data_IF_115542139813
#
_entry.id   IF_115542139813
#
_cell.length_a   1.000
_cell.length_b   1.000
_cell.length_c   1.000
_cell.angle_alpha   90.00
_cell.angle_beta   90.00
_cell.angle_gamma   90.00
#
_symmetry.space_group_name_H-M   'P 1'
#
loop_
_entity.id
_entity.type
_entity.pdbx_description
1 polymer ?
#
# COMPACT_ATOMS: atom_id res chain seq x y z
N UNK A 1 -11.22 88.64 5.82
CA UNK A 1 -11.89 87.82 4.91
C UNK A 1 -11.44 86.53 4.97
N UNK A 2 -12.65 85.71 5.61
CA UNK A 2 -12.07 83.86 6.03
C UNK A 2 -12.88 82.75 5.07
N UNK A 3 -11.80 82.29 4.27
CA UNK A 3 -12.36 81.33 3.56
C UNK A 3 -13.03 79.83 4.34
N UNK A 4 -13.74 79.47 3.57
CA UNK A 4 -14.93 78.52 3.96
C UNK A 4 -13.84 77.03 3.62
N UNK A 5 -13.77 76.50 4.93
CA UNK A 5 -12.85 74.86 4.84
C UNK A 5 -14.49 74.29 4.27
N UNK A 6 -14.38 73.43 3.09
CA UNK A 6 -15.59 72.27 2.92
C UNK A 6 -14.71 71.20 3.54
N UNK A 7 -15.96 70.39 3.95
CA UNK A 7 -15.70 69.08 4.47
C UNK A 7 -15.72 67.82 3.87
N UNK A 8 -14.74 67.40 3.55
CA UNK A 8 -14.66 66.17 2.42
C UNK A 8 -15.10 64.74 3.06
N UNK A 9 -16.27 64.75 3.20
CA UNK A 9 -16.65 63.25 3.10
C UNK A 9 -16.54 62.62 2.25
N UNK A 10 -15.58 61.39 2.15
CA UNK A 10 -15.03 60.59 1.94
C UNK A 10 -15.90 59.16 2.33
N UNK A 11 -17.22 59.34 1.80
CA UNK A 11 -18.20 57.78 2.18
C UNK A 11 -17.22 56.64 1.72
N UNK A 12 -16.97 56.15 2.37
CA UNK A 12 -16.11 54.61 2.21
C UNK A 12 -17.03 53.93 1.62
N UNK A 13 -17.57 53.65 0.07
CA UNK A 13 -18.27 52.44 -0.38
C UNK A 13 -17.80 51.23 0.23
N UNK A 14 -19.09 50.59 0.43
CA UNK A 14 -19.05 48.90 1.48
C UNK A 14 -18.17 48.56 0.37
N UNK A 15 -17.13 48.04 0.94
CA UNK A 15 -16.57 46.66 -0.72
C UNK A 15 -16.99 45.88 -0.44
N UNK A 16 -18.17 45.37 -1.12
CA UNK A 16 -19.34 44.07 -1.39
C UNK A 16 -18.19 43.10 -1.70
N UNK A 17 -17.54 42.25 -0.75
CA UNK A 17 -16.91 41.15 -0.71
C UNK A 17 -17.44 40.44 -1.23
N UNK A 18 -17.59 39.92 -2.99
CA UNK A 18 -18.37 39.44 -3.87
C UNK A 18 -18.21 37.77 -2.94
N UNK A 19 -18.81 37.09 -2.30
CA UNK A 19 -18.68 35.81 -1.53
C UNK A 19 -18.98 34.60 -2.68
N UNK A 20 -18.10 34.10 -3.15
CA UNK A 20 -18.12 32.43 -4.01
C UNK A 20 -19.46 32.21 -3.33
N UNK A 21 -20.34 31.51 -4.27
CA UNK A 21 -20.91 30.07 -3.89
C UNK A 21 -20.22 29.17 -3.23
N UNK A 22 -21.19 28.71 -2.15
CA UNK A 22 -20.69 27.50 -1.49
C UNK A 22 -20.28 26.15 -2.61
N UNK A 23 -20.87 26.34 -3.40
CA UNK A 23 -20.74 24.87 -4.24
C UNK A 23 -19.27 24.59 -5.14
N UNK A 24 -19.14 26.47 -5.41
CA UNK A 24 -17.99 26.93 -6.61
C UNK A 24 -16.88 27.09 -5.56
N UNK A 25 -16.88 27.43 -4.46
CA UNK A 25 -15.97 26.88 -3.03
C UNK A 25 -15.48 25.57 -3.16
N UNK A 26 -16.78 24.91 -2.81
CA UNK A 26 -16.34 23.61 -2.84
C UNK A 26 -15.76 23.00 -3.85
N UNK A 27 -15.88 23.50 -5.13
CA UNK A 27 -15.18 22.91 -6.48
C UNK A 27 -13.80 23.21 -6.57
N UNK A 28 -13.51 24.44 -5.84
CA UNK A 28 -12.45 24.96 -5.64
C UNK A 28 -11.52 24.29 -5.09
N UNK A 29 -11.92 24.13 -3.83
CA UNK A 29 -11.45 23.10 -2.51
C UNK A 29 -11.19 21.84 -2.48
N UNK A 30 -11.96 20.70 -4.10
CA UNK A 30 -11.94 19.55 -4.19
C UNK A 30 -10.46 19.65 -5.10
N UNK A 31 -10.11 20.94 -6.02
CA UNK A 31 -8.65 20.75 -6.16
C UNK A 31 -7.53 21.35 -5.95
N UNK A 32 -7.25 21.18 -4.28
CA UNK A 32 -6.24 21.54 -3.69
C UNK A 32 -5.75 20.34 -3.84
N UNK A 33 -4.38 20.43 -3.65
CA UNK A 33 -3.42 18.91 -3.89
C UNK A 33 -2.98 18.47 -3.01
N UNK A 34 -2.93 19.40 -2.01
CA UNK A 34 -2.75 17.79 -0.68
C UNK A 34 -3.95 18.40 0.44
N UNK A 35 -3.63 17.30 1.71
CA UNK A 35 -4.45 17.37 2.52
C UNK A 35 -4.07 18.29 3.05
N UNK A 36 -2.30 19.14 3.51
CA UNK A 36 -1.58 19.92 4.22
C UNK A 36 -2.40 21.18 3.54
N UNK A 37 -2.51 21.33 2.35
CA UNK A 37 -3.29 22.89 1.89
C UNK A 37 -4.77 22.23 1.97
N UNK A 38 -5.68 22.03 1.97
CA UNK A 38 -6.88 21.61 2.62
C UNK A 38 -6.67 22.36 3.65
N UNK A 39 -5.91 21.66 4.60
CA UNK A 39 -5.83 22.29 6.71
C UNK A 39 -5.67 23.67 6.91
N UNK A 40 -4.77 24.06 6.18
CA UNK A 40 -4.25 25.45 5.88
C UNK A 40 -5.70 26.29 5.37
N UNK A 41 -6.37 25.58 4.17
CA UNK A 41 -7.61 26.59 3.79
C UNK A 41 -8.23 26.52 5.06
N UNK A 42 -8.82 25.35 5.71
CA UNK A 42 -10.07 25.31 6.63
C UNK A 42 -9.38 26.00 8.04
N UNK A 43 -8.07 26.65 8.46
CA UNK A 43 -7.45 27.22 9.37
C UNK A 43 -7.94 28.86 8.88
N UNK A 44 -8.47 29.36 7.23
CA UNK A 44 -8.29 30.31 6.78
C UNK A 44 -9.86 31.50 7.32
N UNK A 45 -10.91 30.42 7.25
CA UNK A 45 -11.93 31.20 7.40
C UNK A 45 -13.44 29.88 7.82
N UNK A 46 -14.32 30.23 8.46
CA UNK A 46 -14.91 29.26 9.16
C UNK A 46 -16.33 28.96 7.94
N UNK A 47 -16.18 29.61 6.73
CA UNK A 47 -16.78 29.14 5.98
C UNK A 47 -16.15 27.90 5.04
N UNK A 48 -15.05 28.12 4.87
CA UNK A 48 -13.69 27.06 4.35
C UNK A 48 -13.96 25.93 5.01
N UNK A 49 -13.90 26.06 6.52
CA UNK A 49 -13.70 25.01 7.62
C UNK A 49 -15.42 24.47 7.49
N UNK A 50 -16.35 25.17 7.36
CA UNK A 50 -17.47 24.32 7.57
C UNK A 50 -18.01 23.24 5.88
N UNK A 51 -17.33 24.03 5.04
CA UNK A 51 -17.43 22.87 3.82
C UNK A 51 -16.64 21.65 3.71
N UNK A 52 -15.11 21.84 4.08
CA UNK A 52 -14.32 21.12 4.66
C UNK A 52 -14.94 20.06 5.73
N UNK A 53 -15.46 20.39 7.05
CA UNK A 53 -16.01 19.36 7.45
C UNK A 53 -17.41 19.13 7.47
N UNK A 54 -17.96 19.21 6.11
CA UNK A 54 -19.28 18.71 5.68
C UNK A 54 -18.85 16.93 5.56
N UNK A 55 -19.49 16.14 6.00
CA UNK A 55 -18.89 14.56 5.98
C UNK A 55 -19.39 13.91 4.16
N UNK A 56 -19.57 14.81 3.33
CA UNK A 56 -19.42 14.38 2.05
C UNK A 56 -18.25 15.27 1.10
N UNK A 57 -17.59 15.44 2.23
CA UNK A 57 -16.26 16.59 1.12
C UNK A 57 -15.24 15.72 1.27
N UNK A 58 -14.83 14.88 2.22
CA UNK A 58 -13.61 14.16 2.55
C UNK A 58 -13.39 13.15 1.53
N UNK A 59 -14.87 12.44 1.31
CA UNK A 59 -15.19 11.43 0.50
C UNK A 59 -14.80 11.92 -1.12
N UNK A 60 -15.47 13.03 -1.65
CA UNK A 60 -15.13 13.48 -2.98
C UNK A 60 -13.32 13.45 -2.82
N UNK A 61 -13.53 14.20 -1.84
CA UNK A 61 -11.57 14.53 -1.89
C UNK A 61 -10.94 13.36 -2.21
N UNK A 62 -11.05 12.40 -1.49
CA UNK A 62 -10.16 11.32 -1.18
C UNK A 62 -10.40 10.49 -2.89
N UNK A 63 -11.53 10.70 -3.47
CA UNK A 63 -11.97 10.06 -4.86
C UNK A 63 -10.99 10.45 -5.64
N UNK A 64 -11.40 12.00 -5.27
CA UNK A 64 -10.00 12.96 -6.44
C UNK A 64 -8.48 12.54 -6.62
N UNK A 65 -7.94 12.14 -5.42
CA UNK A 65 -6.53 12.59 -4.78
C UNK A 65 -6.54 10.91 -4.50
N UNK A 66 -5.23 10.62 -4.95
CA UNK A 66 -4.46 9.62 -4.37
C UNK A 66 -4.12 9.70 -3.09
N UNK A 67 -4.56 8.56 -2.07
CA UNK A 67 -3.55 8.65 -0.66
C UNK A 67 -2.54 8.74 -0.63
N UNK A 68 -1.49 9.42 -0.17
CA UNK A 68 -0.48 9.56 0.20
C UNK A 68 0.29 9.15 1.06
N UNK A 69 1.91 8.36 0.90
CA UNK A 69 2.31 7.66 1.35
C UNK A 69 2.94 8.83 3.00
N UNK A 70 2.08 7.97 3.90
CA UNK A 70 2.59 8.60 5.44
C UNK A 70 2.95 8.38 6.70
N UNK A 71 3.60 6.77 6.17
CA UNK A 71 4.64 6.26 7.10
C UNK A 71 4.97 4.70 7.13
N UNK A 72 5.22 4.13 8.00
CA UNK A 72 5.62 2.71 7.84
C UNK A 72 5.25 2.34 9.18
N UNK A 73 4.48 0.88 9.15
CA UNK A 73 3.69 0.14 10.40
C UNK A 73 4.94 -1.06 10.48
N UNK A 74 5.14 -1.06 11.89
CA UNK A 74 6.19 -2.14 11.84
C UNK A 74 5.82 -3.00 13.57
N UNK A 75 6.56 -2.13 14.77
CA UNK A 75 5.97 -2.35 15.77
C UNK A 75 4.77 -1.41 16.08
N UNK A 76 5.29 -0.08 15.84
CA UNK A 76 4.27 1.09 16.11
C UNK A 76 4.56 1.64 14.73
N UNK A 77 3.56 2.81 14.35
CA UNK A 77 3.57 3.66 13.39
C UNK A 77 4.59 4.66 13.23
N UNK A 78 5.61 4.63 12.23
CA UNK A 78 6.69 5.67 12.10
C UNK A 78 6.44 6.56 11.40
N UNK A 79 6.16 7.63 10.97
CA UNK A 79 5.64 8.56 10.44
C UNK A 79 6.69 9.21 9.60
N UNK A 80 6.48 9.55 8.12
CA UNK A 80 7.11 10.06 7.60
C UNK A 80 7.82 11.21 8.00
N UNK A 81 9.35 11.92 7.85
CA UNK A 81 9.98 12.89 8.04
C UNK A 81 10.52 13.91 6.99
N UNK A 82 10.21 15.10 7.10
CA UNK A 82 10.79 16.19 6.17
C UNK A 82 12.16 15.59 5.78
N UNK A 83 12.61 15.54 4.05
CA UNK A 83 12.09 16.48 3.14
C UNK A 83 10.33 16.18 2.65
N UNK A 84 10.19 15.06 3.31
CA UNK A 84 9.19 14.20 2.37
C UNK A 84 7.55 14.93 2.36
N UNK A 85 7.19 15.42 1.48
CA UNK A 85 6.01 16.06 1.56
C UNK A 85 4.98 15.77 2.61
N UNK A 86 4.70 14.69 2.48
CA UNK A 86 3.68 13.23 3.63
C UNK A 86 4.06 14.40 4.90
N UNK A 87 5.44 14.55 5.51
CA UNK A 87 5.75 14.79 7.04
C UNK A 87 4.71 15.46 7.51
N UNK A 88 3.97 16.47 7.20
CA UNK A 88 3.22 17.04 8.45
C UNK A 88 1.73 16.67 8.35
N UNK A 89 1.64 15.82 7.69
CA UNK A 89 -0.01 14.84 7.68
C UNK A 89 0.53 13.75 8.49
N UNK A 90 1.91 13.29 8.38
CA UNK A 90 1.88 12.00 9.31
C UNK A 90 1.83 11.91 10.34
N UNK A 91 2.14 13.33 10.90
CA UNK A 91 2.18 13.32 12.33
C UNK A 91 0.46 13.83 13.08
N UNK A 92 -0.23 13.76 12.30
CA UNK A 92 -1.10 13.99 12.96
C UNK A 92 -1.86 11.93 13.23
N UNK A 93 -1.21 11.38 13.14
CA UNK A 93 -1.45 9.92 13.03
C UNK A 93 -0.14 9.26 14.37
N UNK A 94 0.52 9.67 14.93
CA UNK A 94 1.29 9.83 15.74
C UNK A 94 1.06 9.00 17.32
N UNK A 95 -0.71 9.43 17.61
CA UNK A 95 -1.54 8.81 18.88
C UNK A 95 -1.96 7.70 18.06
N UNK A 96 -2.42 7.37 17.23
CA UNK A 96 -3.36 6.36 16.58
C UNK A 96 -2.78 5.01 17.10
N UNK A 97 -3.76 4.35 17.53
CA UNK A 97 -3.23 2.73 17.92
C UNK A 97 -3.32 1.76 16.60
N UNK A 98 -2.25 1.90 16.19
CA UNK A 98 -1.54 0.63 14.99
C UNK A 98 -1.60 -0.67 15.60
N UNK A 99 -0.94 -1.11 16.59
CA UNK A 99 -1.21 -1.90 17.40
C UNK A 99 -2.31 -2.92 17.57
N UNK A 100 -3.15 -1.92 17.48
CA UNK A 100 -4.99 -2.56 17.50
C UNK A 100 -5.00 -3.29 19.06
N UNK A 101 -4.63 -2.77 19.89
CA UNK A 101 -4.67 -3.17 21.17
C UNK A 101 -6.19 -3.53 22.10
N UNK A 102 -7.17 -2.83 21.36
CA UNK A 102 -8.69 -3.17 21.32
C UNK A 102 -9.06 -4.15 20.87
N UNK A 103 -8.28 -5.56 19.96
CA UNK A 103 -8.91 -6.59 19.58
C UNK A 103 -9.11 -7.41 21.48
N UNK A 104 -9.95 -8.37 21.14
CA UNK A 104 -10.07 -9.29 22.08
C UNK A 104 -8.88 -9.79 22.64
N UNK A 105 -8.62 -10.21 23.59
CA UNK A 105 -7.30 -11.15 23.98
C UNK A 105 -7.48 -12.49 23.89
N UNK A 106 -6.65 -13.09 22.83
CA UNK A 106 -6.82 -14.45 22.77
C UNK A 106 -5.19 -15.14 23.08
N UNK A 107 -5.35 -16.67 22.90
CA UNK A 107 -3.91 -17.55 22.92
C UNK A 107 -4.31 -18.38 21.58
N UNK A 108 -3.36 -18.79 21.07
CA UNK A 108 -2.20 -17.72 20.08
C UNK A 108 -2.83 -15.99 20.18
N UNK A 109 -2.33 -15.30 20.32
CA UNK A 109 -2.11 -13.72 20.33
C UNK A 109 -2.19 -13.50 18.86
N UNK A 110 -2.79 -12.38 18.56
CA UNK A 110 -3.34 -11.79 16.91
C UNK A 110 -1.95 -11.45 16.76
N UNK A 111 -1.85 -11.99 15.06
CA UNK A 111 -0.59 -11.82 14.60
C UNK A 111 -1.03 -10.56 13.31
N UNK A 112 -0.18 -9.28 13.39
CA UNK A 112 -0.88 -8.47 12.11
C UNK A 112 0.28 -9.08 10.67
N UNK A 113 -0.74 -9.13 9.55
CA UNK A 113 -0.16 -9.80 8.05
C UNK A 113 -0.42 -9.01 7.00
N UNK A 114 -1.25 -8.03 7.57
CA UNK A 114 -1.54 -7.40 5.68
C UNK A 114 -2.08 -5.97 6.70
N UNK A 115 -1.71 -4.42 5.58
CA UNK A 115 -2.59 -3.59 6.02
C UNK A 115 -2.77 -2.85 4.37
N UNK A 116 -3.88 -2.52 4.09
CA UNK A 116 -4.21 -1.85 3.20
C UNK A 116 -5.83 -0.82 3.04
N UNK A 117 -5.92 0.08 2.69
CA UNK A 117 -7.26 1.27 2.40
C UNK A 117 -7.23 1.61 3.65
N UNK A 118 -6.34 1.86 4.47
CA UNK A 118 -7.24 2.11 6.05
C UNK A 118 -7.32 1.09 7.19
N UNK A 119 -7.14 -0.39 6.55
CA UNK A 119 -7.67 -1.13 7.43
C UNK A 119 -6.13 -2.48 7.94
N UNK A 120 -5.97 -2.91 8.94
CA UNK A 120 -5.14 -3.85 9.02
C UNK A 120 -5.68 -5.29 9.27
N UNK A 121 -5.40 -6.14 8.92
CA UNK A 121 -5.69 -7.69 8.99
C UNK A 121 -4.84 -8.27 9.91
N UNK A 122 -5.33 -8.85 11.04
CA UNK A 122 -4.52 -10.10 11.43
C UNK A 122 -5.47 -11.48 11.83
N UNK A 123 -4.70 -12.21 11.58
CA UNK A 123 -4.89 -13.50 11.94
C UNK A 123 -4.36 -14.38 13.24
N UNK A 124 -4.74 -15.26 13.66
CA UNK A 124 -4.07 -16.26 14.49
C UNK A 124 -3.22 -17.61 13.78
N UNK A 125 -1.65 -17.13 13.83
CA UNK A 125 -0.83 -17.79 13.53
C UNK A 125 -0.64 -19.16 13.80
N UNK A 126 -0.86 -20.67 13.42
CA UNK A 126 -0.77 -22.27 14.12
C UNK A 126 0.06 -22.49 14.73
N UNK A 127 0.34 -23.34 15.27
CA UNK A 127 1.96 -23.63 15.49
C UNK A 127 2.46 -24.85 14.87
N UNK A 128 1.29 -25.40 14.06
CA UNK A 128 1.51 -26.45 12.67
C UNK A 128 1.34 -26.08 11.37
N UNK A 129 1.32 -26.55 10.37
CA UNK A 129 1.54 -26.62 8.99
C UNK A 129 -0.11 -26.78 9.13
N UNK A 130 -0.87 -25.77 9.61
CA UNK A 130 -2.48 -26.11 9.06
C UNK A 130 -2.82 -24.28 8.49
N UNK A 131 -3.97 -24.58 7.86
CA UNK A 131 -4.44 -23.13 7.52
C UNK A 131 -4.93 -22.37 8.56
N UNK A 132 -4.43 -21.07 8.37
CA UNK A 132 -5.43 -19.74 8.83
C UNK A 132 -6.73 -19.44 9.01
N UNK A 133 -6.95 -20.07 10.12
CA UNK A 133 -8.61 -19.49 10.15
C UNK A 133 -9.43 -18.56 10.33
N UNK A 134 -8.16 -17.81 11.48
CA UNK A 134 -9.06 -16.73 12.54
C UNK A 134 -8.75 -15.85 11.91
N UNK A 135 -9.15 -14.79 11.32
CA UNK A 135 -9.18 -13.28 10.97
C UNK A 135 -10.02 -12.54 11.81
N UNK A 136 -9.35 -11.33 11.82
CA UNK A 136 -9.96 -10.14 12.09
C UNK A 136 -9.19 -8.54 11.48
N UNK A 137 -10.43 -7.95 10.67
CA UNK A 137 -10.01 -6.65 10.29
C UNK A 137 -10.35 -5.62 11.09
N UNK A 138 -9.30 -4.60 10.70
CA UNK A 138 -9.39 -3.74 12.28
C UNK A 138 -9.45 -2.42 11.56
N UNK A 139 -10.05 -1.16 12.12
CA UNK A 139 -9.59 0.37 11.32
C UNK A 139 -9.14 0.85 12.89
N UNK A 140 -7.63 1.17 12.67
CA UNK A 140 -6.92 1.83 13.74
C UNK A 140 -7.13 2.93 14.12
N UNK A 141 -7.73 4.46 13.05
CA UNK A 141 -8.03 5.24 13.25
C UNK A 141 -9.38 5.44 14.37
N UNK A 142 -10.34 4.40 14.00
CA UNK A 142 -11.71 4.52 14.73
C UNK A 142 -11.75 3.55 15.63
N UNK A 143 -10.88 2.82 16.36
CA UNK A 143 -10.77 1.49 16.98
C UNK A 143 -11.63 0.75 16.52
N UNK A 144 -12.26 0.53 15.50
CA UNK A 144 -13.34 -1.28 15.38
C UNK A 144 -12.73 -2.15 14.52
N UNK A 145 -13.23 -3.13 15.05
CA UNK A 145 -12.77 -4.25 14.37
C UNK A 145 -14.23 -5.33 13.90
N UNK A 146 -13.59 -6.17 13.06
CA UNK A 146 -14.52 -7.05 12.93
C UNK A 146 -14.24 -8.69 12.66
N UNK A 147 -14.46 -9.58 13.66
CA UNK A 147 -14.11 -10.86 13.47
C UNK A 147 -14.89 -11.31 12.27
N UNK A 148 -13.88 -12.20 11.52
CA UNK A 148 -14.32 -12.96 10.12
C UNK A 148 -14.76 -14.31 10.69
N UNK A 149 -15.77 -14.77 10.11
CA UNK A 149 -15.84 -16.38 10.37
C UNK A 149 -14.28 -17.30 9.86
N UNK A 150 -14.80 -18.40 10.40
CA UNK A 150 -13.48 -19.60 10.23
C UNK A 150 -13.22 -19.59 8.99
N UNK A 151 -12.36 -19.87 8.44
CA UNK A 151 -11.80 -20.40 6.94
C UNK A 151 -12.52 -21.44 6.88
N UNK A 152 -13.59 -22.12 5.92
CA UNK A 152 -14.01 -23.93 5.81
C UNK A 152 -12.99 -24.48 5.59
N UNK A 153 -12.27 -25.51 6.32
CA UNK A 153 -11.23 -26.38 5.81
C UNK A 153 -11.91 -27.73 5.71
N UNK A 154 -11.39 -28.46 4.82
CA UNK A 154 -11.47 -30.38 5.32
C UNK A 154 -10.31 -30.53 5.67
N UNK A 155 -9.96 -30.97 6.86
CA UNK A 155 -8.68 -31.32 7.50
C UNK A 155 -7.73 -31.82 7.39
N UNK A 156 -8.12 -32.55 6.26
CA UNK A 156 -6.69 -33.52 5.82
C UNK A 156 -5.72 -33.02 5.26
N UNK A 157 -5.46 -32.06 4.94
CA UNK A 157 -4.45 -31.73 3.84
C UNK A 157 -3.52 -30.67 4.92
N UNK A 158 -2.34 -30.86 4.57
CA UNK A 158 -1.31 -29.84 5.00
C UNK A 158 -0.67 -28.84 4.47
N UNK A 159 -0.83 -27.69 4.63
CA UNK A 159 -0.61 -26.91 4.26
C UNK A 159 1.33 -26.02 4.07
N UNK A 160 1.85 -26.13 3.14
CA UNK A 160 3.19 -25.71 3.31
C UNK A 160 3.30 -24.46 3.28
N UNK A 161 2.17 -23.42 2.83
CA UNK A 161 2.13 -22.52 3.28
C UNK A 161 0.68 -21.31 2.80
N UNK A 162 0.83 -20.64 4.00
CA UNK A 162 -0.18 -19.98 3.95
C UNK A 162 -0.11 -18.58 4.63
N UNK A 163 -0.76 -17.29 2.64
CA UNK A 163 -0.30 -15.58 2.77
C UNK A 163 -1.74 -15.12 2.89
N UNK A 164 -2.00 -14.96 3.99
CA UNK A 164 -3.42 -13.92 4.41
C UNK A 164 -3.01 -12.38 4.00
N UNK A 165 -4.12 -11.69 3.18
CA UNK A 165 -3.71 -10.34 2.54
C UNK A 165 -5.02 -10.10 1.92
N UNK A 166 -5.26 -8.28 2.25
CA UNK A 166 -6.38 -7.62 1.67
C UNK A 166 -6.66 -7.46 0.78
N UNK A 167 -7.59 -7.16 -0.35
CA UNK A 167 -7.49 -7.30 -1.62
C UNK A 167 -8.55 -5.81 -2.02
N UNK A 168 -8.19 -4.94 -2.84
CA UNK A 168 -9.01 -3.89 -3.06
C UNK A 168 -10.92 -4.58 -3.41
N UNK A 169 -11.90 -3.66 -3.12
CA UNK A 169 -13.17 -4.06 -3.03
C UNK A 169 -13.39 -3.84 -4.50
N UNK A 170 -14.14 -5.36 -5.05
CA UNK A 170 -14.40 -5.76 -6.39
C UNK A 170 -15.29 -4.11 -6.97
N UNK A 171 -15.45 -4.27 -8.44
CA UNK A 171 -15.83 -3.39 -9.14
C UNK A 171 -17.18 -3.82 -9.45
N UNK A 172 -17.47 -4.98 -9.32
CA UNK A 172 -18.91 -5.58 -10.02
C UNK A 172 -19.66 -5.38 -8.88
N UNK A 173 -19.43 -4.97 -7.68
CA UNK A 173 -20.83 -4.54 -6.73
C UNK A 173 -21.65 -3.17 -7.04
N UNK A 174 -21.99 -3.22 -8.60
CA UNK A 174 -22.53 -2.22 -9.04
C UNK A 174 -23.84 -1.40 -8.85
N UNK A 175 -24.44 -1.89 -7.84
CA UNK A 175 -25.96 -1.43 -7.38
C UNK A 175 -25.63 -1.08 -6.22
N UNK A 176 -24.20 -0.25 -5.21
CA UNK A 176 -24.58 0.70 -4.13
C UNK A 176 -24.31 2.40 -4.27
N UNK A 177 -24.79 3.00 -3.52
CA UNK A 177 -24.61 4.23 -3.62
C UNK A 177 -23.55 4.41 -3.45
N UNK A 178 -22.85 5.66 -3.49
CA UNK A 178 -21.04 5.92 -3.60
C UNK A 178 -20.91 5.76 -1.96
N UNK A 179 -21.71 6.08 -1.06
CA UNK A 179 -21.35 6.36 0.45
C UNK A 179 -20.95 5.01 0.77
N UNK A 180 -21.17 3.76 0.18
CA UNK A 180 -21.12 2.48 0.85
C UNK A 180 -19.91 1.78 0.57
N UNK A 181 -18.84 2.42 -0.59
CA UNK A 181 -17.54 1.81 -1.28
C UNK A 181 -16.63 1.76 -0.38
N UNK A 182 -16.50 3.04 1.03
CA UNK A 182 -15.27 2.66 1.48
C UNK A 182 -15.80 1.78 2.54
N UNK A 183 -16.70 1.34 2.72
CA UNK A 183 -17.30 0.61 3.66
C UNK A 183 -16.69 -0.93 3.29
N UNK A 184 -16.54 -0.91 2.03
CA UNK A 184 -16.29 -2.40 1.05
C UNK A 184 -14.52 -3.29 1.35
N UNK A 185 -14.60 -4.26 1.52
CA UNK A 185 -13.20 -4.83 1.48
C UNK A 185 -12.91 -6.25 1.13
N UNK A 186 -11.85 -6.96 1.05
CA UNK A 186 -12.27 -8.41 0.36
C UNK A 186 -10.32 -9.01 1.69
N UNK A 187 -10.87 -10.19 2.08
CA UNK A 187 -9.67 -10.35 2.70
C UNK A 187 -9.72 -11.61 1.87
N UNK A 188 -8.08 -12.04 1.15
CA UNK A 188 -8.11 -12.99 0.54
C UNK A 188 -6.94 -13.91 1.09
N UNK A 189 -6.75 -15.22 1.45
CA UNK A 189 -6.13 -16.28 2.00
C UNK A 189 -5.40 -17.21 0.71
N UNK A 190 -4.31 -17.37 0.42
CA UNK A 190 -3.87 -17.80 -0.57
C UNK A 190 -2.74 -18.87 0.23
N UNK A 191 -3.48 -20.07 0.26
CA UNK A 191 -2.72 -21.60 0.36
C UNK A 191 -1.86 -22.30 -0.40
N UNK A 192 -0.50 -22.65 -0.14
CA UNK A 192 0.07 -23.71 -1.10
C UNK A 192 -0.24 -25.00 -0.52
N UNK A 193 -0.62 -25.78 -1.47
CA UNK A 193 -0.77 -27.22 -1.26
C UNK A 193 0.34 -27.91 -1.59
N UNK A 194 0.85 -29.55 -1.69
CA UNK A 194 1.44 -30.13 -2.63
C UNK A 194 1.30 -29.89 -3.92
N UNK A 195 0.17 -30.00 -4.18
CA UNK A 195 -0.02 -30.39 -5.87
C UNK A 195 -1.22 -29.07 -6.03
N UNK A 196 -1.34 -27.81 -5.90
CA UNK A 196 -2.50 -26.78 -6.50
C UNK A 196 -2.48 -25.99 -5.27
N UNK A 197 -2.94 -24.69 -5.64
CA UNK A 197 -2.79 -23.62 -5.15
C UNK A 197 -4.32 -23.57 -4.92
N UNK A 198 -4.93 -22.95 -3.34
CA UNK A 198 -6.11 -22.52 -2.92
C UNK A 198 -6.26 -21.39 -2.68
N UNK A 199 -7.22 -20.58 -3.02
CA UNK A 199 -7.58 -18.98 -2.73
C UNK A 199 -8.93 -18.85 -2.29
N UNK A 200 -8.95 -18.63 -0.33
CA UNK A 200 -10.08 -18.51 -0.14
C UNK A 200 -10.31 -17.14 0.23
N UNK A 201 -11.75 -16.71 -0.35
CA UNK A 201 -11.89 -14.87 -0.63
C UNK A 201 -13.15 -14.61 -0.04
N UNK A 202 -12.87 -14.04 1.39
CA UNK A 202 -13.93 -13.35 1.80
C UNK A 202 -14.50 -12.01 1.59
N UNK A 203 -15.62 -11.66 1.23
CA UNK A 203 -16.18 -10.22 0.94
C UNK A 203 -17.01 -9.85 1.90
N UNK A 204 -16.72 -7.98 1.95
CA UNK A 204 -17.69 -7.70 2.87
C UNK A 204 -19.12 -7.43 2.72
N UNK A 205 -19.09 -7.32 1.14
CA UNK A 205 -20.12 -6.72 0.49
C UNK A 205 -20.32 -7.89 -1.31
N UNK A 206 -21.38 -7.44 -1.48
CA UNK A 206 -22.02 -8.15 -2.91
C UNK A 206 -22.64 -9.68 -2.82
N UNK A 207 -23.02 -10.58 -3.80
CA UNK A 207 -23.85 -11.54 -3.35
C UNK A 207 -23.43 -12.68 -2.56
N UNK A 208 -22.02 -12.77 -1.94
CA UNK A 208 -21.67 -13.61 -0.96
C UNK A 208 -21.28 -13.07 -0.02
N UNK A 209 -21.88 -11.82 0.53
CA UNK A 209 -21.12 -10.88 1.86
C UNK A 209 -21.19 -12.04 3.21
N UNK A 210 -20.11 -12.19 3.30
CA UNK A 210 -20.45 -12.33 4.90
C UNK A 210 -19.46 -13.66 4.53
N UNK A 211 -19.39 -14.55 3.86
CA UNK A 211 -18.98 -15.75 3.60
C UNK A 211 -17.52 -16.32 2.74
N UNK A 212 -16.72 -17.13 3.38
CA UNK A 212 -15.61 -17.36 2.31
C UNK A 212 -16.42 -18.14 1.33
N UNK A 213 -15.99 -17.92 0.26
CA UNK A 213 -15.31 -18.78 -1.06
C UNK A 213 -14.40 -19.37 -1.65
N UNK A 214 -13.89 -20.41 -2.26
CA UNK A 214 -13.03 -21.15 -2.25
C UNK A 214 -12.53 -21.40 -4.01
N UNK A 215 -11.53 -21.13 -4.36
CA UNK A 215 -11.14 -21.06 -5.70
C UNK A 215 -9.47 -21.96 -5.56
N UNK A 216 -9.90 -23.10 -6.15
CA UNK A 216 -8.98 -24.04 -6.02
C UNK A 216 -8.28 -24.10 -7.85
N UNK A 217 -6.88 -23.66 -7.66
CA UNK A 217 -6.10 -24.14 -9.21
C UNK A 217 -5.19 -24.89 -8.87
N UNK A 218 -5.08 -26.15 -9.92
CA UNK A 218 -4.32 -27.41 -10.30
C UNK A 218 -3.35 -27.16 -10.77
N UNK A 219 -3.18 -26.27 -11.71
CA UNK A 219 -2.14 -25.92 -12.58
C UNK A 219 -0.82 -25.22 -12.26
N UNK A 220 -0.62 -25.75 -10.96
CA UNK A 220 0.48 -25.21 -10.53
C UNK A 220 2.06 -25.37 -10.52
N UNK A 221 2.26 -26.86 -11.11
CA UNK A 221 3.39 -27.56 -11.59
C UNK A 221 3.40 -26.88 -13.36
N UNK A 222 2.22 -26.59 -14.30
CA UNK A 222 2.65 -25.23 -14.89
C UNK A 222 3.11 -24.41 -14.71
N UNK A 223 2.81 -23.46 -13.80
CA UNK A 223 3.34 -22.17 -13.15
C UNK A 223 4.48 -21.98 -12.98
N UNK A 224 5.08 -22.54 -12.29
CA UNK A 224 6.70 -23.25 -11.79
C UNK A 224 7.38 -24.08 -13.13
N UNK A 225 6.84 -24.45 -13.75
CA UNK A 225 7.54 -24.84 -14.92
C UNK A 225 9.22 -24.47 -14.96
N UNK A 226 10.15 -25.33 -14.95
CA UNK A 226 12.04 -25.11 -14.90
C UNK A 226 11.82 -25.30 -13.34
N UNK A 227 11.52 -25.51 -12.58
CA UNK A 227 12.04 -25.30 -11.10
C UNK A 227 12.18 -26.58 -10.53
N UNK A 228 12.82 -27.06 -10.32
CA UNK A 228 12.79 -28.66 -10.10
C UNK A 228 11.74 -29.27 -8.64
N UNK A 229 11.60 -30.60 -9.01
CA UNK A 229 10.20 -30.55 -8.01
C UNK A 229 10.73 -30.18 -6.59
N UNK A 230 11.40 -30.74 -5.94
CA UNK A 230 12.47 -30.48 -4.81
C UNK A 230 12.29 -28.93 -4.13
N UNK A 231 13.30 -28.07 -4.94
CA UNK A 231 12.42 -26.96 -5.14
C UNK A 231 10.94 -26.61 -4.99
N UNK A 232 9.93 -27.10 -5.47
CA UNK A 232 8.37 -26.70 -5.51
C UNK A 232 7.77 -26.68 -4.75
N UNK A 233 8.29 -27.65 -3.59
CA UNK A 233 8.01 -27.89 -2.33
C UNK A 233 8.62 -27.06 -1.29
N UNK A 234 9.45 -26.53 -1.28
CA UNK A 234 9.75 -25.07 -0.45
C UNK A 234 10.00 -24.08 -0.61
N UNK A 235 9.02 -23.79 -1.59
CA UNK A 235 8.59 -22.43 -2.67
C UNK A 235 7.86 -21.40 -1.49
N UNK A 236 7.97 -20.92 -0.59
CA UNK A 236 7.09 -19.73 0.49
C UNK A 236 7.26 -18.26 -0.65
N UNK A 237 6.32 -17.69 -0.71
CA UNK A 237 6.08 -16.26 -1.18
C UNK A 237 6.18 -15.64 -0.11
N UNK A 238 7.30 -14.46 -0.66
CA UNK A 238 7.90 -13.63 -0.55
C UNK A 238 6.73 -12.31 -0.29
N UNK A 239 7.55 -11.01 -0.16
CA UNK A 239 6.77 -9.88 -0.51
C UNK A 239 5.83 -9.83 -1.62
N UNK A 240 4.31 -9.44 -0.97
CA UNK A 240 3.11 -9.25 -2.47
C UNK A 240 3.57 -7.87 -3.11
N UNK A 241 3.76 -7.53 -3.67
CA UNK A 241 3.06 -6.40 -5.00
C UNK A 241 1.66 -6.20 -5.01
N UNK A 242 0.74 -5.18 -5.81
CA UNK A 242 -0.10 -5.19 -5.86
C UNK A 242 0.17 -4.09 -7.70
N UNK A 243 -0.24 -4.90 -8.62
CA UNK A 243 0.74 -3.91 -9.77
C UNK A 243 -0.85 -4.06 -10.76
N UNK A 244 -1.39 -3.22 -11.58
CA UNK A 244 -2.46 -3.66 -12.63
C UNK A 244 -3.69 -4.62 -12.41
N UNK A 245 -4.32 -4.61 -11.18
CA UNK A 245 -5.26 -5.24 -10.79
C UNK A 245 -4.69 -7.00 -10.50
N UNK A 246 -3.14 -6.75 -10.42
CA UNK A 246 -2.51 -8.25 -10.45
C UNK A 246 -1.74 -7.98 -8.76
N UNK A 247 -2.02 -9.37 -7.94
CA UNK A 247 -0.94 -9.77 -6.76
C UNK A 247 -0.23 -9.98 -7.23
N UNK A 248 1.60 -9.53 -7.22
CA UNK A 248 2.61 -10.14 -7.83
C UNK A 248 3.47 -10.25 -6.87
N UNK A 249 4.12 -11.85 -7.00
CA UNK A 249 4.98 -12.27 -6.57
C UNK A 249 6.13 -12.87 -6.93
N UNK A 250 7.71 -12.68 -6.38
CA UNK A 250 8.58 -13.17 -6.98
C UNK A 250 8.62 -14.60 -6.67
N UNK A 251 9.09 -15.71 -6.77
CA UNK A 251 9.27 -17.35 -6.66
C UNK A 251 11.25 -17.26 -7.48
N UNK A 252 11.90 -17.62 -6.46
CA UNK A 252 12.73 -18.13 -6.33
C UNK A 252 13.04 -19.56 -6.97
N UNK A 253 13.80 -19.48 -8.17
CA UNK A 253 14.08 -20.87 -8.79
C UNK A 253 15.53 -21.35 -8.70
N UNK A 254 15.66 -22.90 -8.93
CA UNK A 254 16.82 -23.59 -9.45
C UNK A 254 17.68 -23.34 -10.50
N UNK A 255 18.01 -21.03 -10.93
CA UNK A 255 18.75 -20.90 -11.85
C UNK A 255 17.37 -20.20 -12.83
N UNK A 256 16.49 -19.78 -12.69
CA UNK A 256 14.90 -19.28 -13.50
C UNK A 256 14.42 -18.60 -12.20
N UNK A 257 14.03 -17.68 -11.87
CA UNK A 257 13.39 -17.11 -10.96
C UNK A 257 11.84 -16.59 -11.62
N UNK A 258 10.89 -16.65 -11.28
CA UNK A 258 9.49 -16.24 -11.82
C UNK A 258 8.47 -15.45 -11.51
N UNK A 259 8.03 -14.63 -11.65
CA UNK A 259 7.41 -13.54 -11.67
C UNK A 259 5.85 -14.26 -11.92
N UNK A 260 5.11 -14.62 -10.33
CA UNK A 260 4.05 -15.28 -10.25
C UNK A 260 2.84 -13.97 -9.93
N UNK A 261 1.77 -13.92 -11.26
CA UNK A 261 0.43 -12.73 -10.69
C UNK A 261 -0.71 -13.70 -10.58
N UNK A 262 -1.30 -12.98 -10.13
CA UNK A 262 -2.86 -12.84 -9.36
C UNK A 262 -3.64 -11.95 -9.98
N UNK A 263 -4.58 -12.25 -11.04
CA UNK A 263 -5.34 -11.25 -11.83
C UNK A 263 -6.96 -11.30 -10.92
N UNK A 264 -6.95 -10.28 -10.08
CA UNK A 264 -7.98 -10.24 -9.17
C UNK A 264 -9.17 -10.62 -9.68
N UNK A 265 -9.68 -9.95 -10.73
CA UNK A 265 -11.13 -10.51 -11.61
C UNK A 265 -11.05 -11.38 -11.59
N UNK A 266 -10.68 -12.48 -12.53
CA UNK A 266 -10.97 -13.64 -13.36
C UNK A 266 -10.38 -14.38 -12.17
N UNK A 267 -9.67 -14.15 -11.24
CA UNK A 267 -9.15 -15.27 -10.34
C UNK A 267 -8.11 -16.43 -10.73
N UNK A 268 -7.64 -15.96 -11.98
CA UNK A 268 -6.21 -16.53 -12.73
C UNK A 268 -5.23 -15.91 -12.26
N UNK A 269 -4.26 -17.61 -12.37
CA UNK A 269 -3.04 -17.51 -12.21
C UNK A 269 -2.80 -17.20 -13.63
N UNK A 270 -1.12 -16.66 -13.82
CA UNK A 270 0.05 -16.72 -14.67
C UNK A 270 1.58 -16.84 -14.14
N UNK A 271 2.55 -16.41 -14.96
CA UNK A 271 3.81 -16.92 -14.42
C UNK A 271 4.65 -16.32 -15.95
N UNK A 272 5.23 -15.28 -15.50
CA UNK A 272 6.80 -14.79 -16.27
C UNK A 272 8.24 -15.14 -15.88
N UNK A 273 9.13 -15.22 -16.85
CA UNK A 273 10.39 -15.65 -16.56
C UNK A 273 10.93 -14.35 -15.77
N UNK A 274 11.33 -14.15 -14.82
CA UNK A 274 11.97 -12.50 -14.11
C UNK A 274 13.65 -12.83 -15.01
N UNK A 275 14.15 -11.52 -15.27
CA UNK A 275 15.33 -11.68 -16.01
C UNK A 275 16.69 -12.28 -15.39
N UNK A 276 17.41 -13.03 -16.00
CA UNK A 276 18.60 -13.94 -15.64
C UNK A 276 19.44 -12.33 -14.79
N UNK A 277 19.89 -13.24 -13.50
CA UNK A 277 20.82 -12.13 -12.72
C UNK A 277 20.03 -11.49 -11.30
N UNK A 278 18.82 -11.58 -11.58
CA UNK A 278 17.72 -11.50 -10.51
C UNK A 278 17.71 -12.53 -9.26
N UNK A 279 18.99 -13.40 -9.48
CA UNK A 279 18.70 -15.00 -8.24
C UNK A 279 18.49 -14.21 -6.83
N UNK A 280 19.80 -14.13 -6.61
CA UNK A 280 20.05 -13.15 -5.37
C UNK A 280 19.46 -11.87 -5.00
N UNK A 281 18.95 -11.07 -5.71
CA UNK A 281 18.56 -9.92 -5.78
C UNK A 281 16.97 -9.93 -5.13
N UNK A 282 16.75 -8.75 -4.46
CA UNK A 282 15.59 -8.28 -4.25
C UNK A 282 14.74 -7.55 -5.35
N UNK A 283 14.23 -7.44 -5.18
CA UNK A 283 12.84 -7.39 -6.34
C UNK A 283 11.35 -6.88 -5.67
N UNK A 284 11.12 -5.29 -6.32
CA UNK A 284 9.66 -4.70 -6.33
C UNK A 284 8.77 -4.67 -7.62
N UNK A 285 8.02 -4.55 -7.67
CA UNK A 285 7.07 -4.64 -8.80
C UNK A 285 6.25 -3.49 -8.51
N UNK A 286 6.23 -2.76 -9.61
CA UNK A 286 5.76 -1.03 -9.92
C UNK A 286 4.58 -0.98 -10.60
N UNK A 287 3.81 -0.11 -11.03
CA UNK A 287 3.20 0.17 -12.53
C UNK A 287 3.72 1.60 -12.87
N UNK A 288 4.40 0.59 -14.45
CA UNK A 288 5.05 1.66 -15.39
C UNK A 288 3.70 2.66 -16.08
N UNK A 289 4.66 3.77 -16.69
CA UNK A 289 3.86 4.07 -17.92
C UNK A 289 3.07 3.19 -18.95
N UNK A 290 2.16 3.75 -19.34
CA UNK A 290 1.12 2.92 -20.61
C UNK A 290 0.60 1.69 -19.67
N UNK A 291 0.11 1.56 -18.58
CA UNK A 291 -0.01 0.41 -18.04
C UNK A 291 0.94 -0.88 -18.38
N UNK A 292 2.41 -0.82 -18.43
CA UNK A 292 2.84 -1.77 -17.95
C UNK A 292 3.59 -2.06 -17.09
N UNK A 293 4.44 -3.86 -16.99
CA UNK A 293 4.99 -3.52 -15.59
C UNK A 293 6.49 -3.13 -15.50
N UNK A 294 6.52 -2.90 -14.07
CA UNK A 294 8.20 -2.21 -13.57
C UNK A 294 8.34 -3.08 -13.18
N UNK A 295 9.99 -3.26 -12.96
CA UNK A 295 10.33 -3.85 -11.70
C UNK A 295 11.59 -3.17 -11.03
N UNK A 296 12.21 -2.97 -10.15
CA UNK A 296 13.39 -2.74 -9.42
C UNK A 296 14.03 -3.52 -8.94
N UNK A 297 15.08 -3.74 -9.01
CA UNK A 297 16.26 -4.82 -8.53
C UNK A 297 17.00 -4.47 -8.10
N UNK A 298 17.56 -4.63 -6.56
CA UNK A 298 18.67 -4.47 -6.41
C UNK A 298 19.76 -5.20 -6.12
N UNK A 299 20.85 -4.46 -6.86
CA UNK A 299 21.91 -5.29 -7.18
C UNK A 299 22.92 -4.76 -6.38
N UNK A 300 23.90 -5.28 -5.58
CA UNK A 300 25.28 -5.07 -4.97
C UNK A 300 26.19 -5.33 -5.76
N UNK A 301 27.06 -4.08 -6.13
CA UNK A 301 28.32 -4.06 -7.30
C UNK A 301 29.56 -3.82 -6.45
N UNK A 302 30.35 -5.78 -6.28
CA UNK A 302 31.59 -5.66 -5.89
C UNK A 302 32.82 -4.88 -6.32
N UNK A 303 32.56 -4.22 -7.40
CA UNK A 303 33.62 -3.09 -8.04
C UNK A 303 33.62 -2.00 -7.18
N UNK A 304 32.54 -1.36 -6.81
CA UNK A 304 32.49 0.01 -6.13
C UNK A 304 32.12 0.20 -4.77
N UNK A 305 31.63 -1.84 -4.71
CA UNK A 305 31.31 -1.67 -2.58
C UNK A 305 30.01 -0.91 -2.77
N UNK A 306 28.88 -0.77 -3.57
CA UNK A 306 27.44 -0.11 -3.69
C UNK A 306 26.57 -1.13 -4.24
N UNK A 307 25.45 -0.66 -3.36
CA UNK A 307 24.32 -0.87 -3.85
C UNK A 307 23.44 -0.06 -5.28
N UNK A 308 23.05 -0.53 -6.50
CA UNK A 308 22.54 -0.03 -7.29
C UNK A 308 21.24 -0.46 -7.40
N UNK A 309 20.15 0.57 -7.74
CA UNK A 309 18.53 -0.44 -8.17
C UNK A 309 18.55 0.17 -9.56
N UNK A 310 18.55 -1.05 -10.00
CA UNK A 310 17.87 -1.03 -11.50
C UNK A 310 16.90 -1.25 -11.88
N UNK A 311 15.44 -0.23 -12.58
CA UNK A 311 14.80 -0.30 -13.38
C UNK A 311 14.53 -0.95 -14.54
N UNK A 312 13.55 -2.19 -14.67
CA UNK A 312 13.50 -2.75 -15.80
C UNK A 312 11.52 -2.23 -16.37
N UNK A 313 12.05 -2.53 -17.67
CA UNK A 313 10.16 -2.39 -18.30
C UNK A 313 9.69 -3.70 -18.75
N UNK A 314 8.45 -4.44 -18.49
CA UNK A 314 8.44 -5.70 -19.39
C UNK A 314 7.27 -4.99 -20.98
N UNK A 315 8.77 -5.23 -21.76
CA UNK A 315 8.01 -4.58 -23.01
C UNK A 315 7.13 -6.05 -24.10
N UNK A 316 6.43 -6.06 -24.20
CA UNK A 316 5.65 -7.03 -25.73
C UNK A 316 5.49 -6.31 -26.83
N UNK A 317 6.47 -7.19 -28.05
CA UNK A 317 6.73 -6.18 -29.54
C UNK A 317 5.80 -7.64 -30.25
N UNK A 318 4.11 -7.26 -30.26
CA UNK A 318 3.79 -8.31 -31.51
C UNK A 318 3.68 -9.72 -30.75
N UNK A 319 3.91 -10.23 -31.66
CA UNK A 319 3.58 -11.78 -31.12
C UNK A 319 5.19 -12.14 -30.74
N UNK A 320 5.73 -11.71 -30.41
CA UNK A 320 7.22 -11.62 -29.35
C UNK A 320 6.98 -12.27 -28.06
N UNK A 321 7.80 -12.84 -27.37
CA UNK A 321 7.70 -13.33 -26.00
C UNK A 321 8.29 -12.05 -25.36
N UNK A 322 7.13 -11.67 -24.43
CA UNK A 322 7.55 -10.04 -23.73
C UNK A 322 8.94 -10.77 -22.83
N UNK A 323 9.44 -9.59 -23.12
CA UNK A 323 11.07 -9.24 -22.49
C UNK A 323 11.00 -8.10 -21.99
N UNK A 324 12.27 -8.06 -20.43
CA UNK A 324 12.46 -7.09 -19.28
C UNK A 324 13.98 -6.60 -20.32
N UNK A 325 13.25 -4.98 -20.68
CA UNK A 325 14.16 -3.90 -21.06
C UNK A 325 14.65 -3.36 -19.92
N UNK A 326 15.86 -2.60 -19.61
CA UNK A 326 16.62 -1.88 -18.25
C UNK A 326 16.34 -0.68 -18.48
N UNK A 327 15.90 0.52 -18.23
CA UNK A 327 15.52 1.87 -18.75
C UNK A 327 16.40 2.54 -17.91
N UNK A 328 16.78 2.45 -16.74
CA UNK A 328 17.51 3.46 -15.39
C UNK A 328 18.55 2.75 -14.70
N UNK A 329 19.22 3.12 -14.10
CA UNK A 329 19.96 2.87 -12.80
C UNK A 329 19.84 3.94 -11.78
N UNK A 330 19.28 3.97 -11.10
CA UNK A 330 19.71 4.68 -9.90
C UNK A 330 21.15 4.54 -9.02
N UNK A 331 21.78 4.93 -8.33
CA UNK A 331 22.83 4.79 -7.74
C UNK A 331 22.00 5.50 -6.70
N UNK A 332 22.89 4.49 -5.39
CA UNK A 332 22.23 4.63 -3.87
C UNK A 332 23.38 4.98 -2.71
N UNK A 333 23.35 5.65 -1.94
CA UNK A 333 23.98 6.09 -0.90
C UNK A 333 25.24 4.64 -0.73
N UNK A 334 26.79 4.92 -0.76
CA UNK A 334 27.37 3.89 -0.45
C UNK A 334 27.60 3.32 0.80
N UNK A 335 27.51 4.46 2.09
CA UNK A 335 27.20 3.77 3.45
C UNK A 335 26.52 3.15 3.60
N UNK A 336 25.76 2.45 2.86
CA UNK A 336 24.08 1.60 3.73
C UNK A 336 24.26 0.22 3.13
N UNK A 337 24.11 -1.03 3.36
CA UNK A 337 23.22 -1.85 2.91
C UNK A 337 21.79 -2.00 2.43
N UNK A 338 20.68 -2.43 1.80
CA UNK A 338 19.30 -1.99 1.34
C UNK A 338 18.68 -3.28 1.10
N UNK A 339 17.50 -2.99 1.77
CA UNK A 339 16.50 -3.80 1.70
C UNK A 339 15.01 -3.12 1.16
N UNK A 340 14.26 -3.95 -0.03
CA UNK A 340 13.00 -3.14 -0.35
C UNK A 340 12.04 -3.26 1.14
N UNK A 341 11.49 -2.46 1.39
CA UNK A 341 10.18 -1.91 2.48
C UNK A 341 8.69 -2.84 1.42
N UNK A 342 8.78 -1.72 0.31
CA UNK A 342 7.40 -1.50 -0.16
C UNK A 342 7.33 -1.24 -1.46
N UNK A 343 6.02 -1.06 -2.06
CA UNK A 343 5.46 0.17 -3.11
C UNK A 343 4.48 0.50 -2.48
N UNK A 344 3.92 1.77 -2.34
CA UNK A 344 2.47 2.44 -2.44
C UNK A 344 3.02 4.10 -2.20
N UNK A 345 1.50 4.56 -3.03
CA UNK A 345 2.14 5.81 -2.77
C UNK A 345 2.18 6.54 -3.73
N UNK A 346 2.86 6.01 -4.83
CA UNK A 346 3.96 6.42 -5.26
C UNK A 346 5.36 6.32 -5.80
N UNK A 347 5.76 5.84 -4.51
CA UNK A 347 6.73 5.59 -3.71
C UNK A 347 7.83 3.94 -3.76
N UNK A 348 8.99 3.81 -4.18
CA UNK A 348 9.41 2.49 -3.28
C UNK A 348 10.05 3.31 -2.33
N UNK A 349 9.93 2.51 -1.10
CA UNK A 349 10.50 2.53 0.12
C UNK A 349 12.18 1.12 0.58
N UNK A 350 13.16 1.52 0.67
CA UNK A 350 14.59 1.06 0.72
C UNK A 350 14.56 1.32 2.63
N UNK A 351 14.95 0.21 3.52
CA UNK A 351 15.92 0.49 4.40
C UNK A 351 16.80 0.08 3.93
N UNK A 352 17.91 0.82 4.97
CA UNK A 352 19.32 1.57 4.33
C UNK A 352 19.59 1.15 5.84
N UNK A 353 20.40 -0.45 6.27
CA UNK A 353 21.40 -0.47 7.08
C UNK A 353 22.49 0.02 6.94
N UNK A 354 23.50 0.96 8.03
CA UNK A 354 24.51 1.08 7.96
C UNK A 354 25.76 0.29 8.15
N UNK A 355 26.40 0.15 7.06
CA UNK A 355 28.05 -0.30 6.84
C UNK A 355 28.96 -0.59 7.93
N UNK A 356 28.82 0.47 8.54
CA UNK A 356 29.32 0.91 9.85
C UNK A 356 27.85 1.22 11.15
N UNK A 357 27.49 0.22 11.71
CA UNK A 357 26.95 0.69 12.45
C UNK A 357 26.85 1.85 14.16
N UNK A 358 28.43 1.88 14.34
CA UNK A 358 28.55 3.02 15.34
C UNK A 358 28.91 3.85 15.09
N UNK A 359 28.76 4.43 13.90
CA UNK A 359 28.40 5.62 13.11
C UNK A 359 27.29 6.21 12.93
N UNK A 360 26.03 5.17 12.39
CA UNK A 360 24.88 5.66 12.18
C UNK A 360 23.81 4.81 12.54
N UNK A 361 22.46 5.45 12.84
CA UNK A 361 21.27 4.23 12.51
C UNK A 361 20.80 4.24 11.34
N UNK A 362 19.88 3.14 11.16
CA UNK A 362 19.53 2.65 10.34
C UNK A 362 18.65 3.50 9.63
N UNK A 363 18.18 3.90 8.51
CA UNK A 363 17.38 5.06 7.53
C UNK A 363 16.13 4.31 6.90
N UNK A 364 15.30 4.71 6.52
CA UNK A 364 14.42 4.59 5.66
C UNK A 364 14.65 5.61 4.39
N UNK A 365 14.52 4.99 3.19
CA UNK A 365 14.92 5.86 2.19
C UNK A 365 13.46 6.02 1.64
N UNK A 366 13.02 7.17 0.34
CA UNK A 366 11.85 6.90 -0.38
C UNK A 366 11.90 7.10 -1.89
N UNK A 367 12.24 6.49 -2.73
CA UNK A 367 12.25 6.75 -3.99
C UNK A 367 10.65 6.94 -4.91
N UNK A 368 10.83 8.05 -5.20
CA UNK A 368 10.25 8.93 -5.89
C UNK A 368 9.67 7.65 -7.56
N UNK A 369 8.23 7.05 -8.07
CA UNK A 369 8.57 6.49 -9.26
C UNK A 369 8.71 7.32 -10.50
N UNK A 370 7.96 8.60 -10.27
CA UNK A 370 7.98 9.30 -11.33
C UNK A 370 9.11 10.29 -11.54
N UNK A 371 9.92 10.80 -10.63
CA UNK A 371 11.07 11.81 -10.69
C UNK A 371 12.29 10.84 -10.57
N UNK A 372 12.22 9.79 -10.38
CA UNK A 372 13.04 9.06 -10.18
C UNK A 372 14.37 9.49 -8.54
N UNK A 373 13.61 10.11 -8.10
CA UNK A 373 14.34 10.94 -6.98
C UNK A 373 14.36 10.38 -5.45
N UNK A 374 15.42 9.74 -4.75
CA UNK A 374 15.90 9.17 -4.00
C UNK A 374 15.66 10.40 -2.37
N UNK A 375 15.06 10.21 -1.51
CA UNK A 375 15.12 11.24 -0.13
C UNK A 375 15.33 10.19 0.98
N UNK A 376 15.83 10.57 2.26
CA UNK A 376 14.87 10.54 3.32
C UNK A 376 13.59 10.30 3.45
N UNK A 377 13.30 9.18 3.99
CA UNK A 377 12.31 9.16 4.27
C UNK A 377 11.48 8.98 5.89
N UNK A 378 12.39 8.26 7.05
CA UNK A 378 12.24 8.26 8.32
C UNK A 378 13.55 7.24 8.86
N UNK A 379 13.46 7.91 10.67
CA UNK A 379 15.16 6.56 10.99
C UNK A 379 14.23 5.33 11.20
N UNK A 380 14.59 4.30 10.73
CA UNK A 380 14.66 3.18 10.66
C UNK A 380 15.28 1.69 12.01
N UNK A 381 15.13 2.34 12.75
CA UNK A 381 15.69 1.89 14.28
C UNK A 381 14.77 0.58 14.33
N UNK A 382 13.50 0.72 14.00
CA UNK A 382 12.27 -0.69 14.43
C UNK A 382 11.41 -0.68 12.88
N UNK A 383 12.54 -0.56 11.84
CA UNK A 383 11.41 -1.21 10.59
C UNK A 383 12.25 -2.38 10.25
N UNK A 384 11.36 -3.53 10.29
CA UNK A 384 11.83 -4.78 10.11
C UNK A 384 11.44 -5.34 8.62
N UNK A 385 11.72 -5.32 7.52
CA UNK A 385 11.99 -5.20 6.04
C UNK A 385 10.62 -6.26 5.83
N UNK A 386 11.09 -7.67 6.54
CA UNK A 386 9.89 -8.67 6.27
C UNK A 386 8.50 -8.63 7.28
N UNK A 387 8.07 -7.93 8.26
CA UNK A 387 7.15 -7.71 9.21
C UNK A 387 6.79 -6.03 9.14
N UNK A 388 7.10 -4.94 7.47
CA UNK A 388 6.57 -3.84 7.85
C UNK A 388 5.84 -3.68 6.87
N UNK A 389 4.88 -2.74 6.84
CA UNK A 389 4.01 -2.31 5.70
C UNK A 389 3.90 -0.76 5.44
N UNK A 390 3.57 -0.41 4.69
CA UNK A 390 3.44 0.93 4.25
C UNK A 390 2.12 1.60 4.59
N UNK A 391 2.02 2.26 5.22
CA UNK A 391 0.84 3.23 5.33
C UNK A 391 0.55 4.38 4.22
N UNK A 392 -0.04 4.15 3.12
CA UNK A 392 -1.38 4.99 2.73
C UNK A 392 -2.75 5.34 3.07
N UNK A 393 -2.75 6.83 3.24
CA UNK A 393 -4.29 6.88 3.45
C UNK A 393 -4.34 8.14 3.74
N UNK A 394 -5.50 8.93 4.14
CA UNK A 394 -5.63 10.07 4.56
C UNK A 394 -5.41 10.53 6.05
N UNK A 395 -5.14 11.53 6.81
CA UNK A 395 -5.09 12.01 8.24
C UNK A 395 -6.34 11.58 8.77
N UNK A 396 -6.14 11.22 10.15
CA UNK A 396 -7.77 11.29 10.57
C UNK A 396 -9.30 12.12 10.36
N UNK A 397 -8.54 13.08 9.71
CA UNK A 397 -9.83 14.33 10.08
C UNK A 397 -10.05 14.40 8.53
N UNK A 398 -9.76 13.29 7.48
CA UNK A 398 -10.24 13.32 6.22
C UNK A 398 -9.91 11.86 6.51
N UNK A 399 -10.28 10.85 6.95
CA UNK A 399 -10.61 9.90 6.84
C UNK A 399 -11.52 9.34 7.10
N UNK A 400 -12.44 8.74 6.56
CA UNK A 400 -14.04 8.42 7.00
C UNK A 400 -13.67 7.06 7.66
N UNK A 401 -14.74 6.20 8.56
CA UNK A 401 -14.55 4.95 9.18
C UNK A 401 -14.80 3.73 7.85
N UNK A 402 -13.77 3.02 8.23
CA UNK A 402 -13.43 1.83 6.99
C UNK A 402 -14.03 0.34 7.55
N UNK A 403 -14.74 0.10 8.79
CA UNK A 403 -15.65 -0.81 8.99
C UNK A 403 -17.01 -0.41 9.83
#
# INVERSE_FOLDING_TARGET
>A
MALPTLPCNLDALPTVQATLPDHLTEEILLRVPTAADLARASMAGPSLRRIIADHSFPRRFCALHPPPLLGVISCSFIPSEPPHPSAAAARALTDSDFSCSFLPSREPPWCRCDFRDGRALFCVVPDDRVLVRDFAVCDPLHRRYLLLPPVPQDVSDLVYHCQPFLAPAGEDDGTGIAADASLRFRVMCLAKYQTQLVIFVFSSSGPHAGQWQTVAFDGWSTLVAGISEDARSTICFGKRYYVHRCFCWAIPGNGINKLLMLHIRTMEFSSINLPPGTRDCEVAFVEASEERLGMFTLHFSPEDYAYHLWYAILVGIGDDPRQWQTEDVVPLPHDYCYYTVGVAGGYLLLNGFPKNPDMRDPDCFSLNLQTMKLEHFCGASYVMPLQSELYVGFPPSLSPPTI
#
